data_IF_150583785418
#
_entry.id   IF_150583785418
#
_cell.length_a   1.000
_cell.length_b   1.000
_cell.length_c   1.000
_cell.angle_alpha   90.00
_cell.angle_beta   90.00
_cell.angle_gamma   90.00
#
_symmetry.space_group_name_H-M   'P 1'
#
loop_
_entity.id
_entity.type
_entity.pdbx_description
1 polymer ?
#
# COMPACT_ATOMS: atom_id res chain seq x y z
N UNK A 1 5.62 5.27 9.73
CA UNK A 1 4.32 4.55 9.84
C UNK A 1 4.25 3.20 9.15
N UNK A 2 3.30 2.00 9.58
CA UNK A 2 3.29 0.99 9.08
C UNK A 2 2.14 0.91 8.16
N UNK A 3 2.38 0.43 7.21
CA UNK A 3 1.07 0.21 6.17
C UNK A 3 0.94 -1.29 5.61
N UNK A 4 0.07 -2.05 5.99
CA UNK A 4 -0.61 -3.25 5.05
C UNK A 4 -1.70 -2.80 3.83
N UNK A 5 -1.03 -3.45 2.91
CA UNK A 5 -1.64 -3.56 1.53
C UNK A 5 -2.26 -4.54 1.04
N UNK A 6 -3.61 -4.87 0.78
CA UNK A 6 -3.52 -6.14 0.02
C UNK A 6 -4.21 -5.81 -1.36
N UNK A 7 -3.73 -7.15 -2.08
CA UNK A 7 -3.64 -7.00 -3.57
C UNK A 7 -5.45 -7.00 -4.15
N UNK A 8 -5.67 -5.94 -5.47
CA UNK A 8 -6.75 -5.84 -5.88
C UNK A 8 -7.42 -4.84 -5.10
N UNK A 9 -8.88 -4.80 -5.53
CA UNK A 9 -9.56 -3.65 -5.29
C UNK A 9 -10.10 -3.94 -3.62
N UNK A 10 -10.24 -3.11 -2.67
CA UNK A 10 -10.52 -3.53 -1.48
C UNK A 10 -12.37 -4.45 -1.15
N UNK A 11 -12.13 -5.27 -0.64
CA UNK A 11 -13.54 -6.22 0.18
C UNK A 11 -13.46 -6.63 1.27
N UNK A 12 -14.63 -6.31 1.85
CA UNK A 12 -14.57 -6.58 3.51
C UNK A 12 -14.71 -8.37 3.15
N UNK A 13 -15.00 -9.01 2.02
CA UNK A 13 -15.11 -10.35 2.32
C UNK A 13 -13.97 -11.63 1.24
N UNK A 14 -13.02 -10.92 0.67
CA UNK A 14 -12.28 -11.07 -0.79
C UNK A 14 -11.13 -10.84 -0.66
N UNK A 15 -10.15 -11.29 -0.53
CA UNK A 15 -8.36 -10.95 -0.74
C UNK A 15 -8.06 -11.81 -1.85
N UNK A 16 -7.59 -11.37 -2.94
CA UNK A 16 -6.41 -12.06 -3.44
C UNK A 16 -4.90 -11.45 -3.89
N UNK A 17 -4.24 -12.38 -3.70
CA UNK A 17 -2.69 -12.13 -3.92
C UNK A 17 -2.15 -12.00 -2.89
N UNK A 18 -0.90 -11.45 -3.05
CA UNK A 18 0.31 -11.73 -2.02
C UNK A 18 -0.42 -9.95 -0.76
N UNK A 19 0.32 -10.01 0.81
CA UNK A 19 0.40 -9.22 1.57
C UNK A 19 1.61 -8.06 0.82
N UNK A 20 1.60 -6.95 1.27
CA UNK A 20 2.41 -6.28 0.78
C UNK A 20 2.14 -5.00 2.03
N UNK A 21 3.76 -4.42 2.48
CA UNK A 21 4.30 -3.88 3.68
C UNK A 21 4.36 -2.64 3.17
N UNK A 22 4.34 -1.21 3.43
CA UNK A 22 5.07 -0.63 3.41
C UNK A 22 5.59 0.21 4.94
N UNK A 23 6.72 0.40 5.14
CA UNK A 23 7.39 0.28 6.55
C UNK A 23 8.51 1.72 6.32
N UNK A 24 8.12 2.70 7.49
CA UNK A 24 8.56 3.64 7.83
C UNK A 24 8.10 4.67 6.71
N UNK A 25 7.30 4.56 6.08
CA UNK A 25 6.52 5.77 5.15
C UNK A 25 5.91 6.88 5.78
N UNK A 26 6.10 8.21 5.47
CA UNK A 26 5.46 9.26 5.78
C UNK A 26 3.74 9.68 4.74
N UNK A 27 2.87 9.64 5.41
CA UNK A 27 1.46 9.60 4.24
C UNK A 27 2.30 11.11 3.22
N UNK A 28 2.65 12.22 3.92
CA UNK A 28 3.37 13.19 2.78
C UNK A 28 4.30 12.88 1.79
N UNK A 29 4.88 11.82 2.03
CA UNK A 29 5.93 10.99 1.02
C UNK A 29 5.73 10.48 0.23
N UNK A 30 4.31 10.11 0.41
CA UNK A 30 3.44 8.80 -0.78
C UNK A 30 3.00 9.76 -1.93
N UNK A 31 3.04 11.32 -1.54
CA UNK A 31 2.74 12.12 -3.22
C UNK A 31 1.89 11.81 -3.44
N UNK A 32 0.53 11.41 -2.83
CA UNK A 32 -0.45 11.56 -3.07
C UNK A 32 -1.20 12.32 -4.40
N UNK A 33 -1.32 12.02 -5.44
CA UNK A 33 -1.60 12.97 -6.50
C UNK A 33 -3.37 12.18 -6.88
N UNK A 34 -4.03 13.54 -7.16
CA UNK A 34 -5.31 13.05 -7.76
C UNK A 34 -6.48 13.68 -7.53
N UNK A 35 -7.42 13.76 -7.98
CA UNK A 35 -9.00 14.18 -7.26
C UNK A 35 -9.09 13.67 -5.68
N UNK A 36 -9.95 14.51 -4.87
CA UNK A 36 -9.67 13.78 -3.79
C UNK A 36 -8.93 13.50 -2.96
N UNK A 37 -7.65 14.21 -2.56
CA UNK A 37 -6.46 13.82 -1.84
C UNK A 37 -6.97 13.58 -0.17
N UNK A 38 -6.79 12.09 0.39
CA UNK A 38 -7.30 12.59 1.92
C UNK A 38 -6.44 12.83 2.53
N UNK A 39 -6.75 13.60 3.96
CA UNK A 39 -6.18 14.15 4.83
C UNK A 39 -5.47 13.11 5.50
N UNK A 40 -5.48 11.38 5.98
CA UNK A 40 -4.78 10.31 5.97
C UNK A 40 -5.09 9.19 5.13
N UNK A 41 -4.73 8.04 5.21
CA UNK A 41 -4.50 6.72 4.60
C UNK A 41 -5.78 6.07 5.98
N UNK A 42 -6.75 5.32 5.75
CA UNK A 42 -7.89 4.48 6.25
C UNK A 42 -8.09 3.05 5.50
N UNK A 43 -8.54 2.24 6.01
CA UNK A 43 -9.06 0.78 5.92
C UNK A 43 -9.93 1.06 4.80
N UNK A 44 -10.13 0.84 3.48
CA UNK A 44 -10.51 0.65 2.23
C UNK A 44 -10.66 1.37 1.44
N UNK A 45 -9.26 2.56 1.20
CA UNK A 45 -9.15 2.97 0.31
C UNK A 45 -8.15 2.55 -0.57
N UNK A 46 -8.09 2.49 -2.09
CA UNK A 46 -7.62 1.70 -3.13
C UNK A 46 -6.67 2.76 -3.17
N UNK A 47 -5.48 2.13 -3.55
CA UNK A 47 -4.18 2.80 -3.79
C UNK A 47 -3.45 2.55 -5.07
N UNK A 48 -2.99 2.87 -6.50
CA UNK A 48 -2.01 2.11 -6.79
C UNK A 48 -0.59 2.35 -6.49
N UNK A 49 0.42 1.56 -6.44
CA UNK A 49 1.64 2.14 -6.10
C UNK A 49 2.69 1.44 -7.27
N UNK A 50 3.71 2.07 -7.60
CA UNK A 50 5.52 1.88 -8.16
C UNK A 50 5.79 1.57 -6.97
N UNK A 51 6.88 0.74 -6.78
CA UNK A 51 7.65 0.09 -5.63
C UNK A 51 8.25 -0.78 -6.36
N UNK A 52 9.48 -1.06 -5.29
CA UNK A 52 10.77 -1.65 -5.52
C UNK A 52 10.54 -2.30 -4.30
N UNK A 53 10.70 -4.16 -4.61
CA UNK A 53 10.61 -5.09 -3.30
C UNK A 53 12.27 -5.05 -3.02
N UNK A 54 11.81 -4.92 -1.59
CA UNK A 54 13.08 -4.20 -0.44
C UNK A 54 13.02 -6.07 0.00
N UNK A 55 12.25 -6.53 0.58
CA UNK A 55 12.24 -7.84 1.45
C UNK A 55 10.96 -8.66 0.69
N UNK A 56 11.47 -10.32 0.86
CA UNK A 56 10.31 -11.06 1.14
C UNK A 56 10.55 -12.14 2.74
N UNK A 57 8.99 -12.11 3.03
CA UNK A 57 9.56 -12.96 4.71
C UNK A 57 8.81 -14.43 4.15
N UNK A 58 9.31 -15.07 4.03
CA UNK A 58 8.92 -16.51 3.54
C UNK A 58 7.47 -17.22 4.24
N UNK A 59 7.73 -16.77 5.81
CA UNK A 59 7.15 -17.13 6.95
C UNK A 59 5.64 -16.66 6.99
N UNK A 60 5.29 -15.30 6.43
CA UNK A 60 4.48 -14.94 6.54
C UNK A 60 3.98 -14.75 4.72
N UNK A 61 4.47 -14.71 3.96
CA UNK A 61 4.02 -14.68 2.35
C UNK A 61 3.95 -12.76 1.66
N UNK A 62 4.66 -11.97 2.93
CA UNK A 62 4.76 -10.61 3.11
C UNK A 62 5.95 -9.81 2.41
N UNK A 63 5.24 -9.28 0.98
CA UNK A 63 6.68 -8.33 0.54
C UNK A 63 6.94 -7.27 1.05
N UNK A 64 7.95 -6.83 1.84
CA UNK A 64 8.17 -5.35 2.13
C UNK A 64 8.73 -4.48 1.21
N UNK A 65 7.97 -3.14 0.67
CA UNK A 65 8.06 -2.41 -0.35
C UNK A 65 8.13 -1.08 0.02
N UNK A 66 9.54 -0.62 -1.22
CA UNK A 66 9.96 0.64 -0.42
C UNK A 66 9.16 1.72 -2.21
N UNK A 67 8.59 2.32 -1.81
CA UNK A 67 7.85 3.01 -2.74
C UNK A 67 8.18 3.67 -3.85
N UNK A 68 8.31 3.81 -4.85
CA UNK A 68 8.36 4.90 -5.80
C UNK A 68 7.83 6.05 -6.26
N UNK A 69 6.23 5.45 -6.23
CA UNK A 69 5.39 6.46 -6.68
C UNK A 69 4.14 5.51 -6.05
N UNK A 70 3.00 6.73 -5.40
CA UNK A 70 1.76 6.15 -5.25
C UNK A 70 1.23 7.53 -5.29
N UNK A 71 -0.50 6.61 -6.12
CA UNK A 71 -1.62 7.81 -6.65
C UNK A 71 -2.92 7.18 -6.02
N UNK A 72 -3.83 8.13 -5.78
CA UNK A 72 -4.95 7.47 -5.09
C UNK A 72 -5.62 7.10 -6.05
N UNK A 73 -6.89 6.00 -6.27
CA UNK A 73 -7.98 5.54 -7.24
C UNK A 73 -9.07 5.60 -6.95
#
# INVERSE_FOLDING_TARGET
MIFLILGGDYSETSVSGPYFQLSDVNVLDLNLVGDNIPDSLATGMNIHIIAIVDEYDSNSGLFQLVPVETRMR
#
